data_IF_927971068706
#
_entry.id   IF_927971068706
#
_cell.length_a   1.000
_cell.length_b   1.000
_cell.length_c   1.000
_cell.angle_alpha   90.00
_cell.angle_beta   90.00
_cell.angle_gamma   90.00
#
_symmetry.space_group_name_H-M   'P 1'
#
loop_
_entity.id
_entity.type
_entity.pdbx_description
1 polymer ?
#
# COMPACT_ATOMS: atom_id res chain seq x y z
N UNK A 1 7.95 -10.68 57.96
CA UNK A 1 6.93 -11.23 56.55
C UNK A 1 6.04 -10.20 56.33
N UNK A 2 6.43 -8.90 55.75
CA UNK A 2 5.98 -7.51 55.30
C UNK A 2 6.50 -7.56 54.21
N UNK A 3 7.38 -8.06 53.54
CA UNK A 3 8.11 -7.79 52.12
C UNK A 3 7.72 -8.64 51.00
N UNK A 4 7.15 -9.87 51.50
CA UNK A 4 6.62 -10.54 50.09
C UNK A 4 5.47 -9.87 49.74
N UNK A 5 4.01 -9.51 49.95
CA UNK A 5 2.94 -8.91 49.53
C UNK A 5 3.37 -7.89 48.59
N UNK A 6 4.12 -7.06 48.46
CA UNK A 6 4.80 -5.69 47.53
C UNK A 6 5.56 -6.71 46.45
N UNK A 7 5.97 -7.85 45.95
CA UNK A 7 6.47 -8.84 44.75
C UNK A 7 5.09 -8.79 44.13
N UNK A 8 4.29 -9.41 44.63
CA UNK A 8 3.21 -10.25 44.07
C UNK A 8 1.84 -9.40 43.29
N UNK A 9 2.14 -8.20 43.73
CA UNK A 9 1.35 -7.01 43.54
C UNK A 9 2.23 -6.52 41.89
N UNK A 10 3.51 -6.26 41.99
CA UNK A 10 4.23 -5.81 41.13
C UNK A 10 3.78 -6.99 39.49
N UNK A 11 3.73 -8.32 39.69
CA UNK A 11 3.83 -9.07 38.91
C UNK A 11 2.73 -9.48 38.22
N UNK A 12 1.19 -9.24 38.76
CA UNK A 12 0.25 -9.16 38.05
C UNK A 12 -0.11 -7.69 37.53
N UNK A 13 0.52 -6.59 37.38
CA UNK A 13 0.57 -5.48 36.69
C UNK A 13 1.23 -5.67 35.58
N UNK A 14 1.90 -6.53 35.31
CA UNK A 14 2.91 -6.52 34.16
C UNK A 14 2.48 -7.78 33.61
N UNK A 15 1.44 -8.33 33.64
CA UNK A 15 0.83 -9.38 32.67
C UNK A 15 -0.76 -8.54 32.30
N UNK A 16 -1.39 -7.55 32.46
CA UNK A 16 -2.53 -6.74 31.85
C UNK A 16 -2.20 -5.74 31.10
N UNK A 17 -0.89 -5.55 30.46
CA UNK A 17 -0.01 -4.87 29.47
C UNK A 17 0.15 -5.67 28.39
N UNK A 18 -0.62 -6.80 28.31
CA UNK A 18 -0.85 -7.75 26.78
C UNK A 18 -1.58 -6.87 26.42
N UNK A 19 -0.79 -6.18 25.84
CA UNK A 19 -1.45 -4.98 24.10
C UNK A 19 -2.44 -5.89 22.92
N UNK A 20 -4.21 -6.49 23.65
CA UNK A 20 -4.61 -6.23 23.02
C UNK A 20 -4.80 -4.63 22.01
N UNK A 21 -4.03 -4.50 21.06
CA UNK A 21 -4.11 -2.76 20.13
C UNK A 21 -5.44 -3.35 19.74
N UNK A 22 -6.11 -1.86 19.92
CA UNK A 22 -7.46 -1.77 19.82
C UNK A 22 -7.44 -2.19 17.74
N UNK A 23 -8.55 -2.47 17.35
CA UNK A 23 -8.99 -3.29 15.64
C UNK A 23 -8.13 -1.79 15.35
N UNK A 24 -7.71 -0.54 15.58
CA UNK A 24 -7.49 0.59 15.19
C UNK A 24 -6.28 0.41 14.89
N UNK A 25 -5.41 0.17 16.31
CA UNK A 25 -4.01 -0.03 15.79
C UNK A 25 -3.55 -1.44 15.19
N UNK A 26 -4.39 -2.23 15.43
CA UNK A 26 -3.70 -3.70 14.44
C UNK A 26 -4.34 -3.19 13.09
N UNK A 27 -5.07 -2.39 12.79
CA UNK A 27 -5.19 -1.92 11.41
C UNK A 27 -4.23 -1.33 11.01
N UNK A 28 -3.94 -0.02 12.11
CA UNK A 28 -2.89 0.33 11.05
C UNK A 28 -1.74 0.50 11.73
N UNK A 29 -0.62 -0.59 12.53
CA UNK A 29 0.31 -1.19 12.63
C UNK A 29 -0.18 -2.02 10.56
N UNK A 30 -1.20 -2.94 10.21
CA UNK A 30 -0.86 -3.66 9.03
C UNK A 30 -1.12 -3.09 7.67
N UNK A 31 -1.57 -1.42 7.70
CA UNK A 31 -1.02 -0.74 7.43
C UNK A 31 0.41 0.00 7.08
N UNK A 32 0.83 0.05 7.94
CA UNK A 32 2.15 0.63 7.91
C UNK A 32 3.07 -0.75 7.61
N UNK A 33 2.72 -1.81 8.07
CA UNK A 33 3.19 -2.92 7.48
C UNK A 33 3.86 -3.42 6.42
N UNK A 34 2.81 -2.62 5.41
CA UNK A 34 3.15 -2.46 3.81
C UNK A 34 3.59 -1.63 3.47
N UNK A 35 5.21 -1.52 3.54
CA UNK A 35 6.28 -0.86 3.45
C UNK A 35 6.71 -0.42 1.91
N UNK A 36 5.56 0.77 1.48
CA UNK A 36 5.74 0.95 0.25
C UNK A 36 7.43 2.01 0.43
N UNK A 37 8.22 1.56 -1.17
CA UNK A 37 9.45 1.94 -1.39
C UNK A 37 8.58 3.42 -2.08
N UNK A 38 10.11 4.39 -2.17
CA UNK A 38 9.56 5.58 -2.79
C UNK A 38 9.14 5.36 -3.81
N UNK A 39 9.19 4.41 -4.52
CA UNK A 39 9.39 4.60 -6.10
C UNK A 39 8.03 4.10 -6.28
N UNK A 40 6.67 3.14 -5.10
CA UNK A 40 5.95 2.77 -5.12
C UNK A 40 4.69 4.03 -4.65
N UNK A 41 5.57 4.51 -4.23
CA UNK A 41 4.69 5.89 -3.55
C UNK A 41 4.75 7.32 -5.05
N UNK A 42 5.69 7.22 -5.67
CA UNK A 42 5.92 7.29 -6.81
C UNK A 42 4.98 7.03 -7.64
N UNK A 43 4.61 5.93 -7.91
CA UNK A 43 3.80 5.28 -9.10
C UNK A 43 2.60 5.96 -8.26
N UNK A 44 1.98 5.30 -7.11
CA UNK A 44 0.64 5.50 -6.44
C UNK A 44 0.51 7.30 -6.51
N UNK A 45 1.00 8.29 -6.86
CA UNK A 45 1.16 9.23 -7.01
C UNK A 45 0.77 9.82 -8.26
N UNK A 46 1.26 9.03 -8.86
CA UNK A 46 0.97 9.45 -10.45
C UNK A 46 -0.52 8.80 -11.15
N UNK A 47 -0.55 7.30 -10.95
CA UNK A 47 -1.76 6.80 -10.58
C UNK A 47 -3.25 7.76 -10.26
N UNK A 48 -2.71 8.28 -8.97
CA UNK A 48 -4.19 9.31 -8.78
C UNK A 48 -3.86 10.48 -9.55
N UNK A 49 -3.29 11.14 -10.23
CA UNK A 49 -3.15 11.87 -10.94
C UNK A 49 -4.36 11.61 -12.39
N UNK A 50 -4.49 10.36 -12.53
CA UNK A 50 -5.56 9.41 -13.46
C UNK A 50 -6.70 9.15 -12.94
N UNK A 51 -7.17 9.46 -11.41
CA UNK A 51 -8.01 9.11 -11.31
C UNK A 51 -7.66 7.38 -10.29
N UNK A 52 -6.52 6.86 -10.93
CA UNK A 52 -6.72 5.02 -10.31
C UNK A 52 -6.31 5.36 -8.95
N UNK A 53 -6.81 5.17 -7.89
CA UNK A 53 -6.91 5.01 -6.13
C UNK A 53 -5.90 3.93 -5.94
N UNK A 54 -4.78 4.37 -5.00
CA UNK A 54 -4.24 2.91 -4.20
C UNK A 54 -5.32 1.79 -4.11
N UNK A 55 -6.05 2.62 -3.09
CA UNK A 55 -6.68 1.55 -2.32
C UNK A 55 -7.91 0.68 -3.48
N UNK A 56 -7.92 0.80 -4.77
CA UNK A 56 -8.46 -0.17 -5.45
C UNK A 56 -7.50 -1.21 -6.03
N UNK A 57 -5.69 -0.72 -6.13
CA UNK A 57 -5.23 -1.76 -6.30
C UNK A 57 -4.83 -2.89 -5.82
N UNK A 58 -5.07 -4.15 -6.62
CA UNK A 58 -5.00 -5.36 -6.00
C UNK A 58 -3.56 -5.67 -6.64
N UNK A 59 -3.26 -5.33 -7.15
CA UNK A 59 -1.72 -5.87 -7.66
C UNK A 59 -0.51 -4.90 -8.62
N UNK A 60 0.32 -4.21 -8.00
CA UNK A 60 1.41 -3.90 -8.38
C UNK A 60 2.82 -4.33 -8.58
N UNK A 61 2.94 -4.42 -9.66
CA UNK A 61 4.50 -5.21 -10.23
C UNK A 61 5.79 -3.70 -10.96
N UNK A 62 6.53 -3.92 -10.23
CA UNK A 62 7.52 -2.25 -10.72
C UNK A 62 8.74 -3.18 -11.48
N UNK A 63 8.66 -2.74 -12.71
CA UNK A 63 10.02 -3.18 -13.47
C UNK A 63 11.04 -2.35 -13.78
N UNK A 64 12.31 -3.02 -12.55
CA UNK A 64 13.68 -2.43 -11.93
C UNK A 64 13.68 -1.22 -11.53
N UNK A 65 13.97 -0.24 -11.60
CA UNK A 65 14.58 1.18 -10.74
C UNK A 65 13.94 2.42 -11.94
N UNK A 66 13.21 2.38 -12.83
CA UNK A 66 12.78 2.99 -13.76
C UNK A 66 11.84 3.68 -14.10
N UNK A 67 10.85 3.30 -12.65
CA UNK A 67 9.14 3.84 -12.60
C UNK A 67 8.32 3.27 -13.60
N UNK A 68 9.02 1.72 -14.42
CA UNK A 68 7.96 1.46 -15.41
C UNK A 68 7.16 0.17 -14.44
N UNK A 69 5.92 0.38 -14.32
CA UNK A 69 4.73 -0.41 -13.74
C UNK A 69 3.81 -1.39 -14.58
N UNK A 70 3.44 -2.43 -13.80
CA UNK A 70 2.05 -2.88 -14.03
C UNK A 70 1.07 -2.96 -13.00
N UNK A 71 -0.08 -1.97 -12.93
CA UNK A 71 -1.28 -2.27 -11.91
C UNK A 71 -2.46 -3.13 -12.11
N UNK A 72 -2.68 -3.93 -11.66
CA UNK A 72 -4.26 -4.30 -11.37
C UNK A 72 -5.08 -4.02 -10.28
N UNK A 73 -6.28 -3.45 -10.49
CA UNK A 73 -7.28 -2.79 -9.86
C UNK A 73 -8.46 -3.77 -9.56
N UNK A 74 -9.24 -3.40 -9.01
CA UNK A 74 -10.42 -4.54 -8.73
C UNK A 74 -11.91 -4.93 -9.02
N UNK A 75 -11.88 -3.88 -10.61
CA UNK A 75 -12.35 -3.97 -11.89
C UNK A 75 -11.78 -4.82 -12.53
N UNK A 76 -10.61 -5.50 -12.90
CA UNK A 76 -10.04 -6.64 -13.58
C UNK A 76 -9.56 -5.98 -14.80
N UNK A 77 -9.29 -4.55 -14.71
CA UNK A 77 -8.56 -3.75 -15.35
C UNK A 77 -6.90 -3.53 -15.30
N UNK A 78 -5.85 -3.42 -15.88
CA UNK A 78 -4.58 -3.90 -16.23
C UNK A 78 -4.21 -2.86 -16.51
N UNK A 79 -3.34 -1.40 -16.16
CA UNK A 79 -2.75 -0.37 -16.79
C UNK A 79 -1.16 -0.96 -16.41
N UNK A 80 -0.71 -0.44 -17.68
CA UNK A 80 0.63 -0.60 -18.35
C UNK A 80 1.58 0.91 -17.72
N UNK A 81 1.92 1.23 -17.03
CA UNK A 81 2.32 3.13 -16.90
C UNK A 81 4.03 3.00 -17.08
N UNK A 82 4.59 4.22 -17.18
CA UNK A 82 5.93 4.67 -17.35
C UNK A 82 6.09 6.43 -16.68
N UNK A 83 5.98 6.11 -15.10
CA UNK A 83 6.39 7.68 -14.62
C UNK A 83 7.28 8.61 -15.28
N UNK A 84 8.26 8.19 -15.93
CA UNK A 84 9.43 8.85 -16.77
C UNK A 84 8.78 9.60 -17.79
N UNK A 85 7.96 9.31 -18.33
CA UNK A 85 6.99 9.40 -19.42
C UNK A 85 6.02 9.99 -19.49
N UNK A 86 5.62 10.21 -18.33
CA UNK A 86 4.49 10.30 -17.76
C UNK A 86 2.65 9.47 -18.39
N UNK A 87 3.50 7.99 -18.96
CA UNK A 87 2.22 7.41 -20.06
C UNK A 87 1.48 6.28 -18.98
N UNK A 88 0.36 6.22 -19.31
CA UNK A 88 -0.65 5.36 -18.92
C UNK A 88 -1.26 4.62 -19.99
N UNK A 89 -1.38 3.14 -19.91
CA UNK A 89 -2.11 2.62 -21.11
C UNK A 89 -3.10 1.55 -20.22
N UNK A 90 -4.66 1.99 -19.93
CA UNK A 90 -5.46 0.54 -19.58
C UNK A 90 -6.11 -0.30 -20.35
N UNK A 91 -6.51 -1.63 -20.16
CA UNK A 91 -6.73 -2.69 -20.87
C UNK A 91 -8.17 -3.52 -19.61
N UNK A 92 -8.91 -4.04 -20.09
CA UNK A 92 -10.45 -4.87 -19.34
C UNK A 92 -9.84 -5.93 -19.65
N UNK A 93 -10.64 -6.83 -19.05
CA UNK A 93 -10.20 -8.47 -18.48
C UNK A 93 -10.40 -9.37 -20.21
N UNK A 94 -11.09 -8.48 -20.71
CA UNK A 94 -10.74 -8.96 -22.20
C UNK A 94 -10.24 -7.98 -23.62
N UNK A 95 -9.37 -7.46 -22.90
CA UNK A 95 -8.13 -6.96 -23.60
C UNK A 95 -8.66 -5.72 -24.42
N UNK A 96 -9.57 -5.46 -24.39
CA UNK A 96 -10.19 -3.96 -25.10
C UNK A 96 -9.26 -2.58 -24.15
N UNK A 97 -8.83 -1.73 -25.14
CA UNK A 97 -8.04 -0.55 -24.62
C UNK A 97 -9.47 0.18 -23.82
N UNK A 98 -9.13 0.55 -22.49
CA UNK A 98 -9.94 1.40 -21.71
C UNK A 98 -9.73 3.13 -21.28
N UNK A 99 -7.94 2.99 -21.88
CA UNK A 99 -7.45 4.42 -21.21
C UNK A 99 -6.44 4.03 -21.87
N UNK A 100 -5.77 5.63 -22.89
CA UNK A 100 -4.61 5.72 -22.83
C UNK A 100 -4.18 7.19 -22.74
N UNK A 101 -3.12 7.92 -21.97
CA UNK A 101 -2.30 9.11 -21.99
C UNK A 101 -0.94 8.61 -22.01
N UNK A 102 -0.09 9.76 -22.60
CA UNK A 102 0.92 9.70 -22.57
C UNK A 102 1.80 11.31 -22.64
N UNK A 103 2.55 11.59 -21.90
CA UNK A 103 2.84 12.95 -21.97
C UNK A 103 3.97 13.13 -23.39
N UNK A 104 3.64 14.88 -23.80
CA UNK A 104 4.44 15.11 -25.12
C UNK A 104 6.05 14.76 -24.05
N UNK A 105 6.82 14.13 -24.41
CA UNK A 105 8.26 14.79 -24.21
C UNK A 105 8.96 15.29 -24.97
N UNK A 106 8.21 16.68 -24.64
CA UNK A 106 9.53 18.04 -24.79
C UNK A 106 11.00 17.24 -24.33
#
# INVERSE_FOLDING_TARGET
MKKIKILAICTILFSAIAYAASPLVEEFKRRKSTVHTTQKKEIYDFLASFGKLPEKTIELEVFGTTGKFVMKNSSDEVCFGDVPTASLECYNSIGYRTFFEAGDSD
#
